data_IF_804870939636
#
_entry.id   IF_804870939636
#
_cell.length_a   1.000
_cell.length_b   1.000
_cell.length_c   1.000
_cell.angle_alpha   90.00
_cell.angle_beta   90.00
_cell.angle_gamma   90.00
#
_symmetry.space_group_name_H-M   'P 1'
#
loop_
_entity.id
_entity.type
_entity.pdbx_description
1 polymer ?
#
# COMPACT_ATOMS: atom_id res chain seq x y z
N UNK A 1 -0.16 -26.00 -22.82
CA UNK A 1 0.59 -26.76 -23.39
C UNK A 1 1.27 -26.43 -24.57
N UNK A 2 1.87 -25.96 -25.26
CA UNK A 2 2.23 -25.93 -27.16
C UNK A 2 3.74 -26.81 -26.90
N UNK A 3 3.17 -27.42 -27.91
CA UNK A 3 4.82 -28.73 -28.27
C UNK A 3 5.14 -28.66 -27.60
N UNK A 4 4.81 -29.70 -26.53
CA UNK A 4 5.34 -30.34 -25.40
C UNK A 4 5.64 -29.45 -24.05
N UNK A 5 5.67 -27.87 -24.53
CA UNK A 5 6.36 -26.92 -23.63
C UNK A 5 5.33 -26.77 -22.47
N UNK A 6 5.79 -26.58 -21.16
CA UNK A 6 4.73 -25.54 -20.32
C UNK A 6 5.03 -24.09 -20.97
N UNK A 7 3.88 -23.65 -20.77
CA UNK A 7 3.32 -22.39 -20.98
C UNK A 7 3.13 -21.53 -19.71
N UNK A 8 4.05 -20.50 -19.32
CA UNK A 8 3.23 -20.33 -17.91
C UNK A 8 2.43 -18.84 -18.75
N UNK A 9 1.66 -18.61 -18.02
CA UNK A 9 1.33 -16.70 -17.83
C UNK A 9 1.70 -16.34 -16.75
N UNK A 10 2.58 -15.18 -17.42
CA UNK A 10 3.30 -14.26 -16.08
C UNK A 10 2.28 -12.83 -16.53
N UNK A 11 1.77 -12.09 -15.35
CA UNK A 11 1.12 -11.07 -15.26
C UNK A 11 2.00 -10.03 -15.21
N UNK A 12 1.57 -8.75 -15.22
CA UNK A 12 2.26 -7.51 -15.10
C UNK A 12 2.41 -7.21 -13.49
N UNK A 13 3.32 -7.33 -12.80
CA UNK A 13 2.81 -7.20 -10.97
C UNK A 13 3.20 -6.13 -10.50
N UNK A 14 4.15 -5.02 -11.59
CA UNK A 14 3.68 -3.87 -11.27
C UNK A 14 2.59 -3.33 -11.63
N UNK A 15 1.73 -3.96 -12.81
CA UNK A 15 0.25 -2.98 -13.32
C UNK A 15 -0.73 -3.38 -11.73
N UNK A 16 -0.66 -4.75 -11.55
CA UNK A 16 -1.13 -5.31 -10.42
C UNK A 16 -1.20 -5.06 -8.65
N UNK A 17 0.21 -4.19 -8.91
CA UNK A 17 0.52 -3.62 -7.59
C UNK A 17 -0.10 -2.11 -7.24
N UNK A 18 -0.29 -1.60 -8.66
CA UNK A 18 -1.56 -0.10 -9.18
C UNK A 18 -2.63 -0.34 -9.13
N UNK A 19 -3.01 -1.27 -9.58
CA UNK A 19 -4.70 -1.72 -9.69
C UNK A 19 -4.84 -1.86 -8.22
N UNK A 20 -4.18 -2.61 -7.36
CA UNK A 20 -4.01 -3.02 -5.84
C UNK A 20 -4.57 -1.42 -5.18
N UNK A 21 -3.08 -0.92 -5.31
CA UNK A 21 -2.99 0.37 -4.44
C UNK A 21 -4.31 1.35 -4.74
N UNK A 22 -4.48 1.43 -5.90
CA UNK A 22 -6.02 2.52 -6.32
C UNK A 22 -7.40 2.39 -5.89
N UNK A 23 -7.25 0.92 -5.61
CA UNK A 23 -8.69 0.34 -4.98
C UNK A 23 -8.69 0.61 -3.49
N UNK A 24 -7.63 0.23 -2.73
CA UNK A 24 -7.07 0.53 -1.41
C UNK A 24 -7.55 1.66 -1.03
N UNK A 25 -7.16 2.82 -1.66
CA UNK A 25 -7.39 4.11 -1.33
C UNK A 25 -9.02 4.34 -2.09
N UNK A 26 -9.32 3.55 -2.30
CA UNK A 26 -10.95 4.24 -2.49
C UNK A 26 -11.97 2.85 -1.58
N UNK A 27 -11.44 1.54 -1.13
CA UNK A 27 -12.30 0.39 -1.01
C UNK A 27 -11.57 0.65 -0.06
N UNK A 28 -12.65 -0.33 1.01
CA UNK A 28 -11.43 -1.02 2.60
C UNK A 28 -10.96 -2.60 1.80
N UNK A 29 -9.70 -2.89 2.66
CA UNK A 29 -9.39 -4.46 2.58
C UNK A 29 -9.87 -5.41 3.22
N UNK A 30 -10.49 -6.34 3.37
CA UNK A 30 -11.18 -7.41 3.96
C UNK A 30 -9.76 -8.65 4.07
N UNK A 31 -9.17 -9.05 4.98
CA UNK A 31 -8.32 -10.49 4.83
C UNK A 31 -8.77 -11.37 5.60
N UNK A 32 -9.24 -12.19 5.79
CA UNK A 32 -9.81 -12.92 6.53
C UNK A 32 -10.58 -12.14 7.54
N UNK A 33 -10.28 -12.15 9.15
CA UNK A 33 -11.09 -11.07 10.08
C UNK A 33 -10.11 -9.83 9.66
N UNK A 34 -9.32 -9.87 9.13
CA UNK A 34 -8.83 -8.20 9.41
C UNK A 34 -9.48 -7.45 8.48
N UNK A 35 -9.32 -5.98 9.07
CA UNK A 35 -9.87 -5.35 7.95
C UNK A 35 -9.05 -3.89 8.24
N UNK A 36 -8.24 -4.00 7.05
CA UNK A 36 -7.66 -2.41 6.97
C UNK A 36 -8.20 -1.38 6.04
N UNK A 37 -7.92 -0.18 6.48
CA UNK A 37 -8.66 1.36 5.64
C UNK A 37 -7.54 2.26 5.54
N UNK A 38 -7.80 2.78 4.92
CA UNK A 38 -6.91 4.06 4.01
C UNK A 38 -7.02 5.15 5.24
N UNK A 39 -7.91 4.99 5.91
CA UNK A 39 -7.82 6.36 6.67
C UNK A 39 -6.60 5.61 7.81
N UNK A 40 -6.46 4.75 8.74
CA UNK A 40 -5.54 4.49 9.37
C UNK A 40 -3.75 4.75 9.16
N UNK A 41 -3.94 4.30 7.17
CA UNK A 41 -2.88 5.05 6.82
C UNK A 41 -2.26 6.96 6.61
N UNK A 42 -3.46 7.02 6.39
CA UNK A 42 -3.50 8.88 7.02
C UNK A 42 -3.38 9.46 8.20
N UNK A 43 -4.46 8.39 9.47
CA UNK A 43 -3.79 9.49 10.61
C UNK A 43 -2.35 9.06 11.05
N UNK A 44 -1.95 7.79 10.90
CA UNK A 44 -0.53 7.43 11.11
C UNK A 44 0.78 8.80 10.29
N UNK A 45 0.17 8.87 9.11
CA UNK A 45 1.05 10.30 8.59
C UNK A 45 0.68 11.31 9.20
N UNK A 46 -0.36 11.48 9.76
CA UNK A 46 -0.66 13.02 10.09
C UNK A 46 0.22 12.63 11.52
N UNK A 47 0.26 12.05 12.36
CA UNK A 47 1.19 11.48 13.90
C UNK A 47 2.17 11.51 13.31
N UNK A 48 2.59 11.02 12.42
CA UNK A 48 3.94 11.07 12.31
C UNK A 48 4.76 12.25 11.67
N UNK A 49 4.02 13.04 10.98
CA UNK A 49 4.61 14.71 10.65
C UNK A 49 4.28 15.28 11.61
N UNK A 50 3.15 15.40 12.60
CA UNK A 50 3.02 16.09 14.15
C UNK A 50 4.56 15.57 15.12
N UNK A 51 4.99 14.48 15.13
CA UNK A 51 6.02 14.59 15.84
C UNK A 51 7.20 14.65 15.75
N UNK A 52 7.57 15.35 14.61
CA UNK A 52 8.83 16.17 14.07
C UNK A 52 9.97 14.97 13.67
N UNK A 53 10.13 13.62 13.97
CA UNK A 53 11.21 12.62 13.89
C UNK A 53 10.37 11.60 12.90
N UNK A 54 9.80 11.53 12.76
CA UNK A 54 9.40 9.99 12.44
C UNK A 54 9.62 10.27 10.45
N UNK A 55 10.53 9.80 9.78
CA UNK A 55 10.46 9.00 8.44
C UNK A 55 10.37 7.82 8.92
N UNK A 56 8.96 7.30 9.82
CA UNK A 56 9.00 5.63 9.84
C UNK A 56 8.66 5.07 8.36
N UNK A 57 7.63 5.76 7.83
CA UNK A 57 7.12 5.45 6.28
C UNK A 57 8.19 6.58 5.25
N UNK A 58 8.54 6.11 3.95
CA UNK A 58 8.72 7.27 3.21
C UNK A 58 7.47 7.14 2.69
N UNK A 59 6.82 7.90 3.10
CA UNK A 59 5.18 8.72 2.45
C UNK A 59 5.97 10.05 2.32
N UNK A 60 5.18 10.45 1.55
CA UNK A 60 4.75 11.85 1.28
C UNK A 60 3.60 12.43 0.94
N UNK A 61 3.02 13.78 0.32
CA UNK A 61 2.03 13.96 0.13
C UNK A 61 1.26 13.59 -1.21
N UNK A 62 2.18 13.10 -2.16
CA UNK A 62 1.78 12.25 -2.83
C UNK A 62 1.59 10.72 -2.92
N UNK A 63 2.21 10.32 -2.05
CA UNK A 63 1.40 8.97 -1.89
C UNK A 63 0.65 8.67 -1.13
N UNK A 64 -0.14 10.05 -0.13
CA UNK A 64 -1.41 10.13 0.02
C UNK A 64 -2.60 10.85 -0.56
N UNK A 65 -2.36 11.74 -1.42
CA UNK A 65 -3.23 12.34 -2.39
C UNK A 65 -2.19 11.87 -4.07
N UNK A 66 -2.22 11.14 -4.47
CA UNK A 66 -1.40 11.23 -5.94
C UNK A 66 -2.39 11.54 -6.98
N UNK A 67 -1.84 12.28 -7.81
CA UNK A 67 -2.69 12.98 -8.86
C UNK A 67 -2.91 11.75 -9.89
N UNK A 68 -3.40 11.78 -10.94
CA UNK A 68 -3.84 10.98 -12.37
C UNK A 68 -2.17 10.41 -12.95
N UNK A 69 -1.71 11.74 -12.65
CA UNK A 69 -0.08 11.08 -13.43
C UNK A 69 0.64 10.26 -12.38
N UNK A 70 0.63 10.47 -10.61
CA UNK A 70 1.37 9.99 -9.92
C UNK A 70 0.89 8.69 -9.77
N UNK A 71 0.11 8.44 -9.92
CA UNK A 71 -0.99 7.07 -10.01
C UNK A 71 -0.64 5.60 -11.16
N UNK A 72 0.35 6.73 -12.51
CA UNK A 72 0.40 5.48 -13.62
C UNK A 72 2.22 5.69 -13.20
N UNK A 73 2.93 6.15 -12.19
CA UNK A 73 4.27 6.16 -12.10
C UNK A 73 4.93 5.36 -10.75
N UNK A 74 5.72 4.16 -11.43
CA UNK A 74 6.33 2.83 -10.63
C UNK A 74 6.80 3.26 -9.34
N UNK A 75 7.72 4.26 -9.23
CA UNK A 75 8.52 4.89 -8.12
C UNK A 75 7.63 4.97 -6.80
N UNK A 76 6.16 5.50 -6.81
CA UNK A 76 5.38 5.37 -5.89
C UNK A 76 4.70 4.10 -5.04
N UNK A 77 5.33 2.93 -5.78
CA UNK A 77 4.29 1.65 -4.97
C UNK A 77 5.26 1.37 -4.26
N UNK A 78 6.54 1.44 -4.44
CA UNK A 78 7.52 0.75 -2.92
C UNK A 78 6.76 1.03 -1.75
N UNK A 79 7.02 2.78 -1.44
CA UNK A 79 6.59 3.29 -0.43
C UNK A 79 4.81 3.10 0.66
N UNK A 80 4.02 2.91 -0.64
CA UNK A 80 2.77 2.75 -0.44
C UNK A 80 2.66 1.23 -0.20
N UNK A 81 3.39 -0.01 -0.52
CA UNK A 81 3.13 -1.41 0.11
C UNK A 81 3.73 -1.29 1.85
N UNK A 82 4.70 -1.04 1.64
CA UNK A 82 5.44 -0.46 2.93
C UNK A 82 4.52 -0.10 4.10
N UNK A 83 3.96 0.86 3.66
CA UNK A 83 2.65 1.63 4.45
C UNK A 83 1.28 0.52 4.89
N UNK A 84 1.17 0.23 3.42
CA UNK A 84 0.08 -0.87 4.16
C UNK A 84 0.27 -2.17 4.46
N UNK A 85 1.80 -2.48 4.58
CA UNK A 85 2.28 -3.61 5.54
C UNK A 85 2.26 -3.20 6.64
N UNK A 86 2.49 -2.14 7.16
CA UNK A 86 2.66 -1.67 8.36
C UNK A 86 0.99 -1.12 8.87
N UNK A 87 0.34 -0.75 8.23
CA UNK A 87 -1.19 -0.49 8.70
C UNK A 87 -1.90 -2.02 9.03
N UNK A 88 -1.66 -2.79 7.97
CA UNK A 88 -1.74 -4.57 8.39
C UNK A 88 -1.21 -5.11 10.02
N UNK A 89 -0.08 -4.15 9.84
CA UNK A 89 1.00 -5.04 11.19
C UNK A 89 0.40 -3.93 12.65
N UNK A 90 0.15 -2.82 12.37
CA UNK A 90 -0.29 -1.87 13.62
C UNK A 90 -1.05 -2.46 14.42
N UNK A 91 -2.64 -3.14 14.08
CA UNK A 91 -3.31 -3.56 14.49
C UNK A 91 -2.33 -4.63 15.61
N UNK A 92 -1.19 -5.45 15.03
CA UNK A 92 -0.24 -6.36 16.23
C UNK A 92 1.09 -5.00 17.39
N UNK A 93 0.91 -3.83 16.79
CA UNK A 93 1.69 -3.54 17.65
C UNK A 93 0.93 -2.42 18.67
N UNK A 94 -0.30 -2.40 18.57
CA UNK A 94 -1.08 -1.51 19.55
C UNK A 94 -1.69 -2.64 20.86
N UNK A 95 -1.31 -3.91 20.93
CA UNK A 95 -1.28 -4.56 21.60
C UNK A 95 -0.31 -4.61 22.22
N UNK A 96 0.75 -4.51 21.88
CA UNK A 96 2.23 -4.34 23.33
C UNK A 96 2.46 -3.40 24.17
N UNK A 97 1.81 -2.24 24.29
CA UNK A 97 1.67 -1.42 25.12
C UNK A 97 0.80 -1.37 26.24
#
# INVERSE_FOLDING_TARGET
MINNNKVYHIHDVPHLLKCFRNNFQKKDLIIGNQHAQWAFIERAYATDGAGGRARTIDLNDKHINPSSYDKMKNTWITGHLRAQYASINVKNMLLLV
#
